data_IF_461145569951
#
_entry.id   IF_461145569951
#
_cell.length_a   1.000
_cell.length_b   1.000
_cell.length_c   1.000
_cell.angle_alpha   90.00
_cell.angle_beta   90.00
_cell.angle_gamma   90.00
#
_symmetry.space_group_name_H-M   'P 1'
#
loop_
_entity.id
_entity.type
_entity.pdbx_description
1 polymer ?
#
# COMPACT_ATOMS: atom_id res chain seq x y z
N UNK A 1 20.86 -5.48 -14.68
CA UNK A 1 20.17 -4.19 -15.99
C UNK A 1 21.39 -3.44 -16.49
N UNK A 2 21.13 -3.28 -17.52
CA UNK A 2 22.40 -2.27 -18.72
C UNK A 2 21.42 -1.32 -19.02
N UNK A 3 22.41 -0.29 -19.18
CA UNK A 3 21.62 1.06 -19.83
C UNK A 3 23.12 1.22 -20.43
N UNK A 4 23.15 1.98 -21.96
CA UNK A 4 23.89 2.34 -22.41
C UNK A 4 23.88 4.21 -21.96
N UNK A 5 24.68 5.14 -21.87
CA UNK A 5 24.77 6.08 -21.49
C UNK A 5 24.23 7.00 -23.27
N UNK A 6 23.53 7.99 -23.05
CA UNK A 6 23.06 9.11 -23.99
C UNK A 6 24.07 10.28 -24.24
N UNK A 7 24.02 10.62 -25.45
CA UNK A 7 24.54 11.85 -25.67
C UNK A 7 24.49 13.03 -24.27
N UNK A 8 22.57 13.42 -24.74
CA UNK A 8 22.40 14.71 -23.19
C UNK A 8 23.15 13.96 -21.96
N UNK A 9 23.50 12.93 -21.74
CA UNK A 9 23.86 12.26 -20.50
C UNK A 9 25.60 12.63 -20.29
N UNK A 10 26.41 13.09 -21.37
CA UNK A 10 27.32 13.26 -20.66
C UNK A 10 27.71 13.90 -20.08
N UNK A 11 29.19 13.49 -19.63
CA UNK A 11 29.74 14.28 -18.45
C UNK A 11 28.90 14.31 -17.21
N UNK A 12 28.16 13.37 -17.02
CA UNK A 12 27.00 13.36 -15.94
C UNK A 12 27.77 12.50 -14.86
N UNK A 13 27.30 12.26 -13.56
CA UNK A 13 27.99 11.51 -12.47
C UNK A 13 27.10 10.23 -12.81
N UNK A 14 27.70 9.24 -12.17
CA UNK A 14 27.49 7.89 -12.50
C UNK A 14 25.97 7.67 -11.73
N UNK A 15 25.99 8.21 -10.62
CA UNK A 15 24.98 8.48 -9.43
C UNK A 15 23.26 8.68 -10.33
N UNK A 16 23.60 9.85 -11.10
CA UNK A 16 22.39 10.34 -11.61
C UNK A 16 21.83 9.84 -12.72
N UNK A 17 22.81 8.95 -13.28
CA UNK A 17 22.55 7.85 -14.37
C UNK A 17 21.48 6.75 -13.69
N UNK A 18 22.24 6.14 -12.72
CA UNK A 18 21.22 4.92 -11.88
C UNK A 18 20.37 5.84 -11.21
N UNK A 19 20.26 7.12 -10.77
CA UNK A 19 18.91 7.35 -9.86
C UNK A 19 17.75 8.06 -11.10
N UNK A 20 17.89 8.77 -12.13
CA UNK A 20 17.11 9.74 -13.39
C UNK A 20 16.98 8.45 -14.51
N UNK A 21 17.82 8.20 -14.83
CA UNK A 21 17.95 7.16 -16.14
C UNK A 21 17.37 5.89 -15.81
N UNK A 22 18.15 5.12 -15.09
CA UNK A 22 17.69 3.85 -14.33
C UNK A 22 16.49 3.52 -13.64
N UNK A 23 16.45 4.55 -13.13
CA UNK A 23 15.35 4.37 -11.94
C UNK A 23 15.49 3.63 -10.44
N UNK A 24 16.83 3.49 -10.66
CA UNK A 24 17.65 2.83 -9.50
C UNK A 24 16.88 3.47 -7.70
N UNK A 25 16.66 3.24 -7.12
CA UNK A 25 16.62 3.30 -5.64
C UNK A 25 17.82 4.02 -5.07
N UNK A 26 17.77 4.73 -3.83
CA UNK A 26 18.91 5.16 -3.33
C UNK A 26 19.33 4.15 -2.16
N UNK A 27 18.34 3.49 -1.89
CA UNK A 27 18.65 2.06 -1.09
C UNK A 27 19.41 1.00 -2.05
N UNK A 28 19.09 0.84 -2.76
CA UNK A 28 19.52 -0.01 -3.34
C UNK A 28 20.85 -0.05 -4.08
N UNK A 29 21.19 1.64 -4.79
CA UNK A 29 22.17 1.98 -4.95
C UNK A 29 22.90 2.22 -3.86
N UNK A 30 23.06 2.50 -2.65
CA UNK A 30 23.91 2.04 -1.32
C UNK A 30 24.10 1.04 -1.72
N UNK A 31 23.53 0.17 -1.57
CA UNK A 31 23.65 -1.41 -1.04
C UNK A 31 24.47 -1.85 -2.16
N UNK A 32 24.26 -1.92 -3.34
CA UNK A 32 25.06 -2.17 -4.33
C UNK A 32 26.28 -1.67 -4.68
N UNK A 33 26.71 -0.38 -3.98
CA UNK A 33 27.86 0.30 -3.83
C UNK A 33 28.76 -0.16 -2.90
N UNK A 34 28.30 -0.70 -2.02
CA UNK A 34 29.81 -1.47 -0.89
C UNK A 34 29.78 -2.75 -1.82
N UNK A 35 29.16 -3.47 -2.04
CA UNK A 35 29.37 -5.07 -3.06
C UNK A 35 30.14 -5.02 -4.32
N UNK A 36 30.76 -4.43 -4.42
CA UNK A 36 31.05 -3.91 -6.49
C UNK A 36 30.32 -4.78 -7.34
N UNK A 37 29.00 -4.07 -6.68
CA UNK A 37 27.78 -4.46 -8.01
C UNK A 37 26.96 -3.42 -9.19
N UNK A 38 28.19 -2.46 -8.67
CA UNK A 38 27.60 -1.07 -9.77
C UNK A 38 28.92 -0.90 -10.78
N UNK A 39 28.58 -1.45 -12.20
CA UNK A 39 29.96 -1.63 -13.40
C UNK A 39 29.65 -0.47 -13.82
N UNK A 40 30.88 -0.26 -14.71
CA UNK A 40 30.93 1.04 -16.10
C UNK A 40 31.94 0.16 -16.73
N UNK A 41 31.38 0.02 -17.99
CA UNK A 41 32.34 -1.18 -19.17
C UNK A 41 32.08 -2.11 -18.52
N UNK A 42 31.80 -2.57 -17.51
CA UNK A 42 32.07 -4.22 -17.22
C UNK A 42 32.90 -4.48 -16.09
N UNK A 43 33.50 -2.94 -15.74
CA UNK A 43 34.54 -2.60 -14.46
C UNK A 43 33.90 -2.28 -13.14
N UNK A 44 33.38 -2.82 -11.84
CA UNK A 44 33.12 -2.20 -10.55
C UNK A 44 33.96 -0.67 -10.93
N UNK A 45 32.54 0.33 -10.60
CA UNK A 45 32.43 1.74 -10.46
C UNK A 45 32.34 2.45 -9.21
N UNK A 46 32.78 3.75 -8.79
CA UNK A 46 32.42 4.32 -8.26
C UNK A 46 30.90 5.13 -8.80
N UNK A 47 29.65 5.60 -7.66
CA UNK A 47 28.74 6.24 -7.92
C UNK A 47 28.98 7.46 -7.95
N UNK A 48 30.16 8.26 -7.60
CA UNK A 48 31.05 9.70 -8.20
C UNK A 48 31.46 10.14 -9.65
N UNK A 49 31.85 8.32 -10.07
CA UNK A 49 32.59 8.62 -11.25
C UNK A 49 31.44 9.51 -12.18
N UNK A 50 32.25 10.37 -13.11
CA UNK A 50 31.92 10.78 -14.45
C UNK A 50 31.94 9.41 -15.75
N UNK A 51 30.78 9.82 -16.61
CA UNK A 51 30.54 9.20 -17.19
C UNK A 51 30.36 9.64 -18.92
N UNK A 52 30.64 8.72 -19.98
CA UNK A 52 30.45 9.33 -21.07
C UNK A 52 29.71 8.76 -22.23
N UNK A 53 29.37 8.99 -23.30
CA UNK A 53 27.92 9.21 -23.92
C UNK A 53 28.67 7.25 -24.64
N UNK A 54 27.83 6.50 -24.99
CA UNK A 54 28.32 5.28 -25.35
C UNK A 54 28.55 4.31 -24.13
N UNK A 55 29.24 4.46 -23.45
CA UNK A 55 29.83 3.88 -22.30
C UNK A 55 28.57 3.33 -21.83
N UNK A 56 28.55 1.46 -20.94
CA UNK A 56 27.69 0.79 -20.46
C UNK A 56 27.72 0.83 -19.20
N UNK A 57 26.47 1.37 -18.53
CA UNK A 57 26.37 1.17 -16.57
C UNK A 57 25.47 -0.06 -16.60
N UNK A 58 26.13 -0.85 -15.44
CA UNK A 58 25.57 -2.08 -15.28
C UNK A 58 24.84 -2.35 -13.77
N UNK A 59 24.07 -2.83 -13.13
CA UNK A 59 23.62 -2.65 -12.04
C UNK A 59 23.20 -3.99 -11.91
N UNK A 60 24.00 -4.57 -11.02
CA UNK A 60 24.01 -6.23 -10.59
C UNK A 60 23.02 -6.10 -9.16
N UNK A 61 22.22 -7.21 -9.11
CA UNK A 61 21.05 -6.84 -8.01
C UNK A 61 21.92 -8.01 -7.02
N UNK A 62 21.71 -7.54 -5.56
CA UNK A 62 22.10 -8.68 -4.87
C UNK A 62 21.05 -9.87 -5.16
N UNK A 63 21.56 -10.94 -4.63
CA UNK A 63 20.69 -11.91 -4.36
C UNK A 63 20.52 -11.93 -3.30
N UNK A 64 19.40 -11.86 -2.64
CA UNK A 64 18.76 -11.62 -1.40
C UNK A 64 18.84 -12.97 -0.65
N UNK A 65 20.10 -14.01 -0.93
CA UNK A 65 19.77 -14.74 0.78
C UNK A 65 18.73 -14.66 1.83
N UNK A 66 17.51 -15.14 1.69
CA UNK A 66 16.21 -14.89 2.79
C UNK A 66 17.31 -14.74 3.87
N UNK A 67 16.99 -13.55 5.29
CA UNK A 67 17.63 -13.57 6.25
C UNK A 67 17.14 -14.26 7.75
N UNK A 68 16.09 -14.83 6.66
CA UNK A 68 15.15 -15.59 7.79
C UNK A 68 14.37 -16.71 7.44
N UNK A 69 14.38 -17.87 8.91
CA UNK A 69 13.71 -19.09 7.35
C UNK A 69 11.83 -18.21 7.69
N UNK A 70 10.97 -18.22 6.54
CA UNK A 70 10.00 -17.96 6.66
C UNK A 70 9.47 -19.52 6.68
N UNK A 71 8.18 -19.21 7.70
CA UNK A 71 7.16 -20.46 8.06
C UNK A 71 5.80 -20.32 7.33
N UNK A 72 6.20 -21.51 6.75
CA UNK A 72 4.47 -21.33 5.92
C UNK A 72 3.44 -21.38 6.82
N UNK A 73 2.02 -20.64 6.26
CA UNK A 73 0.81 -20.83 6.74
C UNK A 73 0.03 -20.89 5.82
N UNK A 74 -1.08 -21.90 6.48
CA UNK A 74 -2.09 -22.74 5.27
C UNK A 74 -2.87 -21.75 5.27
N UNK A 75 -2.97 -20.73 4.85
CA UNK A 75 -4.10 -20.06 4.67
C UNK A 75 -4.71 -19.61 3.20
N UNK A 76 -6.34 -20.56 2.63
CA UNK A 76 -6.42 -20.21 1.40
C UNK A 76 -6.57 -18.41 1.33
N UNK A 77 -6.01 -18.19 0.09
CA UNK A 77 -6.04 -17.08 -0.65
C UNK A 77 -7.03 -16.89 -1.70
N UNK A 78 -7.92 -15.54 -1.44
CA UNK A 78 -8.38 -15.02 -2.49
C UNK A 78 -8.04 -13.60 -3.35
N UNK A 79 -7.35 -14.43 -4.86
CA UNK A 79 -6.72 -13.90 -5.49
C UNK A 79 -7.61 -13.22 -6.35
N UNK A 80 -8.26 -11.98 -6.57
CA UNK A 80 -8.68 -11.55 -7.94
C UNK A 80 -8.02 -11.10 -9.12
N UNK A 81 -6.82 -11.13 -9.07
CA UNK A 81 -5.93 -10.62 -9.95
C UNK A 81 -4.36 -11.29 -10.01
N UNK A 82 -4.06 -12.39 -10.50
CA UNK A 82 -2.57 -12.52 -10.80
C UNK A 82 -1.92 -12.55 -12.35
N UNK A 83 -0.55 -12.19 -12.56
CA UNK A 83 -0.11 -12.25 -13.82
C UNK A 83 1.99 -12.75 -13.35
N UNK A 84 2.69 -12.40 -14.41
CA UNK A 84 3.91 -12.51 -14.47
C UNK A 84 4.57 -11.73 -13.28
N UNK A 85 3.93 -10.20 -13.48
CA UNK A 85 4.36 -9.35 -12.40
C UNK A 85 3.95 -9.08 -11.35
N UNK A 86 2.93 -9.23 -11.04
CA UNK A 86 1.64 -8.77 -9.61
C UNK A 86 0.95 -9.53 -9.32
N UNK A 87 0.50 -9.92 -8.11
CA UNK A 87 -0.80 -10.46 -7.37
C UNK A 87 -1.06 -9.52 -6.70
N UNK A 88 -2.57 -9.54 -6.64
CA UNK A 88 -3.59 -8.64 -6.04
C UNK A 88 -4.40 -9.73 -5.01
N UNK A 89 -4.32 -9.52 -3.96
CA UNK A 89 -4.90 -10.76 -3.11
C UNK A 89 -5.93 -9.87 -2.02
N UNK A 90 -7.24 -10.31 -2.01
CA UNK A 90 -8.19 -10.10 -0.75
C UNK A 90 -7.36 -10.29 0.10
N UNK A 91 -7.32 -9.81 1.16
CA UNK A 91 -6.73 -9.76 2.40
C UNK A 91 -7.83 -9.92 3.24
N UNK A 92 -8.16 -11.02 3.84
CA UNK A 92 -8.75 -11.18 5.56
C UNK A 92 -8.53 -10.26 6.29
N UNK A 93 -9.22 -10.19 7.18
CA UNK A 93 -9.36 -9.95 8.62
C UNK A 93 -9.82 -10.63 10.12
N UNK A 94 -8.39 -10.29 10.78
CA UNK A 94 -7.32 -9.51 11.28
C UNK A 94 -6.22 -10.53 10.44
N UNK A 95 -5.56 -10.26 9.82
CA UNK A 95 -5.03 -10.64 9.29
C UNK A 95 -2.76 -9.79 9.12
N UNK A 96 -2.02 -9.84 9.64
CA UNK A 96 -0.50 -8.84 9.49
C UNK A 96 -0.19 -9.02 8.20
N UNK A 97 -0.11 -7.97 7.33
CA UNK A 97 0.08 -7.39 5.99
C UNK A 97 1.92 -8.22 5.70
N UNK A 98 2.66 -8.32 7.26
CA UNK A 98 3.62 -9.33 6.76
C UNK A 98 4.55 -9.43 8.14
N UNK A 99 5.28 -10.52 8.01
CA UNK A 99 5.79 -10.84 9.15
C UNK A 99 6.63 -9.88 10.02
N UNK A 100 6.51 -10.20 11.54
CA UNK A 100 7.24 -9.06 12.36
C UNK A 100 7.37 -10.04 13.88
N UNK A 101 7.88 -9.70 14.37
CA UNK A 101 7.96 -9.69 15.83
C UNK A 101 6.77 -10.15 16.79
N UNK A 102 6.01 -9.63 16.20
CA UNK A 102 4.28 -9.91 16.94
C UNK A 102 3.78 -10.84 16.12
N UNK A 103 4.16 -11.20 14.98
CA UNK A 103 3.49 -11.94 13.50
C UNK A 103 4.06 -12.43 12.85
N UNK A 104 5.56 -13.64 13.66
CA UNK A 104 6.66 -14.17 12.95
C UNK A 104 6.16 -15.31 11.35
N UNK A 105 4.41 -15.84 11.70
CA UNK A 105 4.22 -17.27 11.57
C UNK A 105 2.95 -17.20 10.46
N UNK A 106 2.72 -16.07 11.19
CA UNK A 106 0.82 -15.92 10.84
C UNK A 106 0.22 -14.44 9.87
N UNK A 107 0.86 -14.30 9.33
CA UNK A 107 0.87 -12.73 8.31
C UNK A 107 0.98 -13.22 6.93
N UNK A 108 -0.14 -12.69 5.79
CA UNK A 108 0.17 -12.64 4.53
C UNK A 108 1.41 -13.11 3.82
N UNK A 109 2.38 -12.72 3.95
CA UNK A 109 3.61 -12.95 3.95
C UNK A 109 3.43 -14.48 4.09
N UNK A 110 3.48 -14.75 5.01
CA UNK A 110 3.50 -16.53 5.33
C UNK A 110 2.30 -17.30 4.62
N UNK A 111 1.62 -16.64 4.36
CA UNK A 111 0.39 -17.54 3.45
C UNK A 111 0.69 -17.09 1.80
N UNK A 112 1.17 -15.87 1.41
CA UNK A 112 1.37 -16.30 0.16
C UNK A 112 2.90 -16.48 -0.31
N UNK A 113 3.66 -17.41 0.61
CA UNK A 113 4.45 -18.26 0.90
C UNK A 113 4.70 -19.74 0.63
N UNK A 114 3.85 -19.97 1.45
CA UNK A 114 2.40 -21.60 1.24
C UNK A 114 2.11 -21.92 0.29
N UNK A 115 1.22 -20.56 -0.57
CA UNK A 115 0.48 -20.60 -1.68
C UNK A 115 1.31 -20.98 -2.72
N UNK A 116 2.63 -20.21 -2.63
CA UNK A 116 3.58 -20.77 -3.44
C UNK A 116 4.85 -22.06 -3.61
N UNK A 117 4.09 -22.83 -2.62
CA UNK A 117 4.62 -24.19 -2.42
C UNK A 117 6.20 -23.97 -1.48
N UNK A 118 6.52 -22.98 -0.59
CA UNK A 118 7.44 -22.61 -0.16
C UNK A 118 8.79 -22.59 -0.80
N UNK A 119 8.93 -21.80 -2.01
CA UNK A 119 9.88 -21.73 -2.52
C UNK A 119 11.67 -21.28 -2.04
N UNK A 120 12.46 -21.72 -2.63
CA UNK A 120 13.80 -21.43 -1.48
C UNK A 120 14.40 -19.84 -2.11
N UNK A 121 14.03 -19.62 -2.80
CA UNK A 121 14.24 -18.11 -3.33
C UNK A 121 13.07 -17.22 -3.36
N UNK A 122 12.31 -16.78 -1.70
CA UNK A 122 10.95 -16.47 -2.30
C UNK A 122 11.07 -14.89 -1.58
N UNK A 123 10.67 -13.83 -1.79
CA UNK A 123 10.99 -12.31 -1.63
C UNK A 123 9.37 -11.62 -1.75
N UNK A 124 9.47 -11.18 -0.68
CA UNK A 124 7.72 -10.47 -0.32
C UNK A 124 8.00 -9.06 -1.10
N UNK A 125 7.14 -8.70 -1.77
CA UNK A 125 7.35 -7.21 -2.44
C UNK A 125 6.09 -6.44 -2.16
N UNK A 126 5.61 -5.97 -0.92
CA UNK A 126 4.24 -5.43 -1.11
C UNK A 126 4.28 -4.44 -1.95
N UNK A 127 3.25 -3.78 -2.30
CA UNK A 127 3.64 -2.58 -2.89
C UNK A 127 2.41 -1.34 -1.97
N UNK A 128 1.52 -1.97 -1.25
CA UNK A 128 0.70 -0.97 -0.57
C UNK A 128 0.96 -2.14 0.70
N UNK A 129 0.58 -1.55 1.97
CA UNK A 129 0.13 -2.24 3.42
C UNK A 129 -1.28 -2.03 3.68
N UNK A 130 -2.02 -3.01 4.54
CA UNK A 130 -3.10 -2.81 5.28
C UNK A 130 -2.98 -3.34 6.61
N UNK A 131 -3.46 -2.59 7.32
CA UNK A 131 -3.61 -2.66 8.94
C UNK A 131 -4.26 -4.24 9.00
N UNK A 132 -2.93 -4.89 10.47
CA UNK A 132 -3.86 -5.84 10.40
C UNK A 132 -5.73 -6.36 10.94
N UNK A 133 -6.14 -5.32 11.39
CA UNK A 133 -7.57 -5.33 11.30
C UNK A 133 -8.48 -4.66 10.05
N UNK A 134 -7.71 -4.40 8.91
CA UNK A 134 -8.49 -3.97 7.60
C UNK A 134 -7.87 -4.83 6.76
N UNK A 135 -9.31 -5.16 6.19
CA UNK A 135 -9.68 -6.25 5.27
C UNK A 135 -9.24 -5.55 3.22
N UNK A 136 -9.70 -6.71 2.36
CA UNK A 136 -9.86 -5.96 1.07
C UNK A 136 -8.46 -5.82 -0.01
N UNK A 137 -8.12 -5.39 -0.76
CA UNK A 137 -6.98 -5.68 -2.02
C UNK A 137 -5.82 -4.84 -1.37
N UNK A 138 -4.98 -5.85 -1.60
CA UNK A 138 -3.52 -5.62 -1.56
C UNK A 138 -2.76 -5.97 -2.34
N UNK A 139 -1.70 -5.36 -3.27
CA UNK A 139 -0.77 -5.30 -3.95
C UNK A 139 0.55 -5.66 -3.76
N UNK A 140 0.76 -6.96 -4.39
CA UNK A 140 2.54 -7.59 -4.42
C UNK A 140 2.85 -7.61 -5.41
N UNK A 141 4.22 -7.00 -5.74
CA UNK A 141 5.24 -7.13 -6.87
C UNK A 141 5.84 -8.24 -6.82
N UNK A 142 5.94 -9.24 -7.71
CA UNK A 142 6.61 -10.60 -7.92
C UNK A 142 8.05 -10.16 -8.14
N UNK A 143 8.35 -8.97 -9.50
CA UNK A 143 10.12 -8.63 -9.04
C UNK A 143 10.11 -7.40 -8.59
N UNK A 144 11.35 -7.09 -8.48
CA UNK A 144 11.86 -5.59 -8.18
C UNK A 144 11.25 -4.54 -9.48
N UNK A 145 11.02 -5.00 -10.59
CA UNK A 145 11.19 -3.69 -11.78
C UNK A 145 9.57 -3.54 -11.57
N UNK A 146 8.99 -4.50 -11.68
CA UNK A 146 7.38 -4.37 -11.01
C UNK A 146 7.03 -3.44 -9.53
N UNK A 147 7.51 -4.01 -8.69
CA UNK A 147 7.54 -3.14 -7.72
C UNK A 147 8.24 -1.28 -7.80
N UNK A 148 9.59 -1.12 -8.43
CA UNK A 148 9.53 0.00 -8.28
C UNK A 148 8.34 1.21 -9.47
N UNK A 149 7.99 0.52 -10.70
CA UNK A 149 7.01 0.72 -11.44
C UNK A 149 5.59 1.00 -10.84
N UNK A 150 5.11 0.33 -10.02
CA UNK A 150 4.34 0.20 -8.66
C UNK A 150 3.77 1.38 -8.03
N UNK A 151 5.49 1.50 -6.90
CA UNK A 151 5.66 2.31 -6.14
C UNK A 151 5.91 3.72 -6.70
N UNK A 152 6.24 3.88 -8.14
CA UNK A 152 6.09 5.43 -8.74
C UNK A 152 4.83 5.91 -9.29
N UNK A 153 3.88 5.29 -9.41
CA UNK A 153 2.11 5.36 -9.13
C UNK A 153 1.47 5.38 -8.04
N UNK A 154 1.84 5.10 -6.58
CA UNK A 154 1.10 4.80 -5.77
C UNK A 154 0.82 6.53 -4.95
N UNK A 155 0.82 7.65 -5.34
CA UNK A 155 0.68 8.96 -5.22
C UNK A 155 0.43 9.38 -6.15
N UNK A 156 -0.51 9.08 -7.45
CA UNK A 156 -0.69 9.54 -8.72
C UNK A 156 -1.97 9.13 -8.96
N UNK A 157 -2.69 9.89 -9.74
CA UNK A 157 -4.04 8.88 -10.40
C UNK A 157 -3.89 7.98 -10.98
N UNK A 158 -2.98 7.48 -11.19
CA UNK A 158 -2.92 5.96 -11.50
C UNK A 158 -2.65 5.13 -10.84
N UNK A 159 -2.69 4.95 -9.58
CA UNK A 159 -2.92 3.65 -8.59
C UNK A 159 -3.96 4.89 -7.64
N UNK A 160 -5.05 4.05 -7.60
CA UNK A 160 -6.50 4.92 -6.88
C UNK A 160 -7.15 3.33 -5.60
N UNK A 161 -6.51 4.10 -4.29
CA UNK A 161 -7.60 3.08 -3.24
C UNK A 161 -8.11 3.41 -2.85
N UNK A 162 -9.60 3.00 -2.75
CA UNK A 162 -10.90 3.64 -2.74
C UNK A 162 -11.13 2.48 -1.57
N UNK A 163 -11.38 2.97 0.18
CA UNK A 163 -11.98 2.33 1.15
C UNK A 163 -13.65 2.24 1.22
N UNK A 164 -14.45 1.66 1.77
CA UNK A 164 -15.67 1.49 2.67
C UNK A 164 -14.86 1.41 4.09
N UNK A 165 -15.57 2.85 5.29
CA UNK A 165 -15.44 2.34 6.48
C UNK A 165 -17.11 2.39 6.93
N UNK A 166 -17.36 1.64 8.20
CA UNK A 166 -18.48 1.89 8.80
C UNK A 166 -17.62 2.45 9.80
N UNK A 167 -18.40 3.66 10.05
CA UNK A 167 -18.38 5.04 11.21
C UNK A 167 -18.97 4.83 12.33
N UNK A 168 -18.67 4.94 13.82
CA UNK A 168 -19.42 5.65 14.67
C UNK A 168 -19.59 7.23 14.45
N UNK A 169 -20.85 7.63 14.43
CA UNK A 169 -21.32 8.91 14.08
C UNK A 169 -21.67 9.03 13.07
N UNK A 170 -21.85 10.00 11.82
CA UNK A 170 -22.19 10.62 10.68
C UNK A 170 -21.09 11.73 10.56
N UNK A 171 -20.60 11.52 9.29
CA UNK A 171 -19.16 13.33 9.00
C UNK A 171 -20.22 13.87 8.44
N UNK A 172 -20.46 15.24 9.24
CA UNK A 172 -20.45 16.50 8.84
C UNK A 172 -20.03 17.53 8.34
N UNK A 173 -19.22 17.82 7.13
CA UNK A 173 -20.54 17.53 6.07
C UNK A 173 -20.14 16.29 6.18
N UNK A 174 -21.28 16.00 4.58
CA UNK A 174 -21.39 14.57 4.49
C UNK A 174 -20.59 13.79 3.46
N UNK A 175 -19.14 15.22 3.22
CA UNK A 175 -18.27 14.64 2.42
C UNK A 175 -17.06 16.05 2.64
N UNK A 176 -16.07 15.67 2.09
CA UNK A 176 -14.88 16.79 2.64
C UNK A 176 -13.13 16.40 2.47
N UNK A 177 -12.35 16.90 2.55
CA UNK A 177 -10.96 16.15 2.58
C UNK A 177 -10.34 16.80 3.63
N UNK A 178 -9.95 15.76 4.89
CA UNK A 178 -8.65 15.31 5.22
C UNK A 178 -7.61 16.01 5.07
N UNK A 179 -7.31 16.53 5.56
CA UNK A 179 -5.85 17.27 5.19
C UNK A 179 -4.72 17.80 7.02
N UNK A 180 -4.38 17.00 7.21
CA UNK A 180 -4.03 17.06 8.71
C UNK A 180 -2.59 16.18 8.59
N UNK A 181 -1.80 16.32 9.34
CA UNK A 181 -0.49 15.70 9.47
C UNK A 181 -0.52 14.73 10.29
N UNK A 182 -0.09 14.04 10.62
CA UNK A 182 0.08 12.71 10.76
C UNK A 182 1.62 12.21 11.86
N UNK A 183 1.74 11.87 13.29
CA UNK A 183 2.74 11.62 13.72
C UNK A 183 2.39 10.42 14.66
N UNK A 184 3.22 10.04 14.77
CA UNK A 184 3.69 8.82 15.79
C UNK A 184 3.22 9.64 17.59
N UNK A 185 2.49 8.85 18.14
CA UNK A 185 2.07 9.48 19.69
C UNK A 185 3.54 9.53 20.53
N UNK A 186 3.58 10.39 21.02
CA UNK A 186 5.36 10.18 21.74
C UNK A 186 5.28 9.33 22.87
N UNK A 187 4.05 8.71 23.64
CA UNK A 187 3.84 8.29 25.27
C UNK A 187 3.32 6.62 24.47
N UNK A 188 2.77 6.19 23.18
CA UNK A 188 2.31 5.37 23.08
C UNK A 188 3.29 4.48 21.71
N UNK A 189 3.44 3.23 21.47
CA UNK A 189 4.31 2.78 20.75
C UNK A 189 3.46 2.28 19.88
N UNK A 190 2.40 2.50 19.04
CA UNK A 190 1.68 1.85 17.88
C UNK A 190 0.66 3.12 17.70
N UNK A 191 0.33 4.00 18.29
CA UNK A 191 -1.01 4.70 18.28
C UNK A 191 -0.02 5.76 17.18
N UNK A 192 -1.22 6.74 16.65
CA UNK A 192 -0.76 7.91 15.69
C UNK A 192 -1.95 8.82 16.13
N UNK A 193 -1.63 10.12 16.01
CA UNK A 193 -2.30 11.19 16.33
C UNK A 193 -2.15 12.43 15.22
N UNK A 194 -3.22 13.34 15.02
CA UNK A 194 -2.99 14.61 14.14
C UNK A 194 -1.86 15.52 14.71
N UNK A 195 -0.68 15.87 14.18
CA UNK A 195 0.01 16.67 14.94
C UNK A 195 0.81 17.95 14.01
N UNK A 196 0.44 18.94 13.89
CA UNK A 196 1.24 19.89 12.78
C UNK A 196 2.49 19.41 12.30
N UNK A 197 3.96 19.07 13.33
CA UNK A 197 4.99 18.37 13.23
C UNK A 197 4.53 16.84 12.31
N UNK A 198 3.84 16.66 12.00
CA UNK A 198 3.66 15.09 11.35
C UNK A 198 4.01 15.17 9.95
N UNK A 199 3.57 14.12 9.43
CA UNK A 199 4.16 13.75 7.67
C UNK A 199 2.60 14.05 6.82
N UNK A 200 2.62 15.06 6.26
CA UNK A 200 1.40 15.42 5.48
C UNK A 200 0.59 14.21 5.03
N UNK A 201 -0.63 14.69 5.05
CA UNK A 201 -1.72 13.37 5.29
C UNK A 201 -3.17 13.67 4.78
N UNK A 202 -3.43 13.36 3.70
CA UNK A 202 -4.74 13.51 2.86
C UNK A 202 -5.75 12.79 2.42
N UNK A 203 -7.13 12.81 3.22
CA UNK A 203 -7.73 11.87 2.87
C UNK A 203 -9.31 12.20 2.86
N UNK A 204 -9.64 12.17 1.39
CA UNK A 204 -11.21 12.30 1.27
C UNK A 204 -12.59 11.72 1.25
N UNK A 205 -13.54 12.12 1.79
CA UNK A 205 -14.26 10.96 2.55
C UNK A 205 -15.76 11.55 1.64
N UNK A 206 -16.64 10.28 1.27
CA UNK A 206 -18.29 10.44 1.08
C UNK A 206 -18.79 9.75 2.03
N UNK A 207 -19.94 10.46 2.68
CA UNK A 207 -20.89 9.68 3.36
C UNK A 207 -22.01 8.89 2.17
N UNK A 208 -21.98 7.45 2.24
CA UNK A 208 -22.90 7.17 0.91
C UNK A 208 -24.11 6.64 1.89
N UNK A 209 -24.12 6.69 2.75
CA UNK A 209 -25.41 6.27 3.87
C UNK A 209 -25.37 6.56 5.32
N UNK A 210 -26.22 6.83 6.13
CA UNK A 210 -26.36 7.06 7.53
C UNK A 210 -27.37 6.11 7.89
N UNK A 211 -27.46 5.81 8.96
CA UNK A 211 -28.38 5.36 10.19
C UNK A 211 -28.23 5.28 11.19
N UNK A 212 -29.17 5.31 12.51
CA UNK A 212 -28.93 4.26 13.63
C UNK A 212 -27.35 5.13 14.49
N UNK A 213 -27.17 6.46 13.86
CA UNK A 213 -26.01 6.72 14.24
C UNK A 213 -24.92 6.57 14.12
N UNK A 214 -24.49 5.62 12.89
CA UNK A 214 -23.50 4.83 12.01
C UNK A 214 -23.96 5.57 10.19
N UNK A 215 -22.53 5.61 9.85
CA UNK A 215 -22.68 5.90 8.21
C UNK A 215 -21.10 4.97 7.74
N UNK A 216 -22.13 5.01 6.32
CA UNK A 216 -21.29 3.99 4.98
C UNK A 216 -20.34 5.06 4.70
N UNK A 217 -18.99 5.24 4.82
CA UNK A 217 -18.33 5.99 3.87
C UNK A 217 -17.19 5.75 3.47
N UNK A 218 -17.64 6.19 1.76
CA UNK A 218 -16.34 6.05 1.07
C UNK A 218 -15.27 6.91 1.17
N UNK A 219 -14.18 6.00 0.88
CA UNK A 219 -12.73 7.03 1.38
C UNK A 219 -11.86 6.88 0.76
N UNK A 220 -11.00 7.88 -0.26
CA UNK A 220 -9.79 7.76 -1.06
C UNK A 220 -8.25 8.92 -0.41
N UNK A 221 -7.38 7.60 -0.31
CA UNK A 221 -6.04 8.78 -0.07
C UNK A 221 -5.54 9.46 -1.30
N UNK A 222 -4.59 10.23 -0.56
CA UNK A 222 -3.88 10.96 -1.56
C UNK A 222 -2.11 10.22 -1.49
N UNK A 223 -2.14 10.24 0.10
CA UNK A 223 -0.59 9.71 1.00
C UNK A 223 -1.48 8.00 1.69
N UNK A 224 -0.33 7.42 2.25
CA UNK A 224 -0.14 6.33 3.34
C UNK A 224 0.07 6.00 4.08
N UNK A 225 -0.22 7.29 4.91
CA UNK A 225 0.54 7.14 6.52
C UNK A 225 -0.13 5.79 7.52
N UNK A 226 0.68 5.31 8.42
CA UNK A 226 0.17 4.11 9.36
C UNK A 226 -1.02 4.46 10.01
N UNK A 227 -2.35 4.09 9.64
CA UNK A 227 -3.40 4.59 10.37
C UNK A 227 -4.47 5.71 10.06
N UNK A 228 -4.05 5.80 8.80
CA UNK A 228 -4.79 7.26 8.25
C UNK A 228 -5.79 7.44 8.42
N UNK A 229 -6.49 6.60 7.84
CA UNK A 229 -8.26 6.51 7.97
C UNK A 229 -8.26 6.30 8.98
N UNK A 230 -7.82 5.76 10.15
CA UNK A 230 -8.36 5.38 11.46
C UNK A 230 -8.63 6.86 12.34
N UNK A 231 -7.07 7.45 12.05
CA UNK A 231 -7.05 8.66 12.75
C UNK A 231 -7.87 9.85 12.30
N UNK A 232 -7.64 9.88 10.78
CA UNK A 232 -8.31 10.78 10.46
C UNK A 232 -10.26 10.79 10.52
N UNK A 233 -10.48 9.95 10.42
CA UNK A 233 -12.35 9.16 10.95
C UNK A 233 -12.17 9.52 12.64
N UNK A 234 -11.40 9.63 13.62
CA UNK A 234 -11.20 9.81 14.74
C UNK A 234 -11.08 11.42 14.99
N UNK A 235 -10.11 12.01 14.04
CA UNK A 235 -9.82 13.64 13.97
C UNK A 235 -11.38 14.22 13.64
N UNK A 236 -12.10 13.89 12.69
CA UNK A 236 -13.68 14.60 12.51
C UNK A 236 -14.31 14.24 13.32
N UNK A 237 -14.24 13.37 14.61
CA UNK A 237 -15.57 12.39 15.39
C UNK A 237 -16.46 11.62 14.99
N UNK A 238 -15.66 10.77 13.98
CA UNK A 238 -16.42 10.04 13.50
C UNK A 238 -15.62 8.52 13.58
N UNK A 239 -14.69 7.95 14.20
CA UNK A 239 -14.10 6.60 14.20
C UNK A 239 -14.84 5.64 14.06
N UNK A 240 -13.68 4.80 13.07
CA UNK A 240 -13.91 3.67 12.63
C UNK A 240 -14.88 2.50 13.39
N UNK A 241 -15.61 1.96 13.21
CA UNK A 241 -16.76 1.55 14.52
C UNK A 241 -15.66 0.12 14.66
N UNK A 242 -15.43 -0.93 15.49
CA UNK A 242 -14.60 -1.67 16.67
C UNK A 242 -13.04 -1.38 16.47
N UNK A 243 -13.05 -0.60 16.24
CA UNK A 243 -11.64 0.34 16.44
C UNK A 243 -10.66 0.31 17.50
N UNK A 244 -10.45 -0.36 18.29
CA UNK A 244 -9.48 -0.75 19.80
C UNK A 244 -8.73 0.70 19.96
N UNK A 245 -8.17 1.02 19.13
CA UNK A 245 -7.24 2.27 19.28
C UNK A 245 -8.03 3.85 19.25
N UNK A 246 -8.66 4.08 18.63
CA UNK A 246 -9.21 5.30 18.38
C UNK A 246 -10.75 5.62 18.32
N UNK A 247 -11.06 4.59 18.36
CA UNK A 247 -13.04 4.27 19.10
C UNK A 247 -13.72 2.94 20.08
N UNK A 248 -14.42 2.50 19.66
CA UNK A 248 -14.69 1.93 21.06
C UNK A 248 -14.69 -0.23 19.90
N UNK A 249 -14.23 -0.85 20.60
CA UNK A 249 -13.86 -2.09 20.44
C UNK A 249 -15.22 -2.57 20.48
N UNK A 250 -15.88 -3.21 19.41
CA UNK A 250 -16.98 -4.26 19.13
C UNK A 250 -16.92 -5.89 19.29
N UNK A 251 -17.40 -6.46 20.22
CA UNK A 251 -17.43 -7.99 20.44
C UNK A 251 -17.74 -8.68 18.88
N UNK A 252 -18.43 -7.98 18.10
CA UNK A 252 -18.69 -8.96 16.92
C UNK A 252 -17.35 -8.70 15.86
N UNK A 253 -16.69 -8.06 16.07
CA UNK A 253 -15.20 -7.73 15.39
C UNK A 253 -13.94 -7.93 16.39
N UNK A 254 -14.11 -9.49 16.43
CA UNK A 254 -12.25 -9.50 17.41
C UNK A 254 -11.34 -9.01 16.83
N UNK A 255 -10.08 -8.31 17.05
CA UNK A 255 -9.31 -7.76 16.85
C UNK A 255 -9.33 -7.33 15.18
N UNK A 256 -10.71 -7.27 15.11
CA UNK A 256 -10.56 -6.07 13.57
C UNK A 256 -11.31 -5.08 13.40
N UNK A 257 -11.09 -3.88 12.61
CA UNK A 257 -12.55 -2.66 12.54
C UNK A 257 -13.32 -2.73 11.38
N UNK A 258 -14.62 -1.89 11.26
CA UNK A 258 -14.95 -1.95 10.07
C UNK A 258 -14.48 -1.15 9.25
N UNK A 259 -13.25 -1.59 8.66
CA UNK A 259 -12.36 -0.76 7.41
C UNK A 259 -11.99 -1.88 6.16
N UNK A 260 -12.28 -1.76 4.88
CA UNK A 260 -12.49 -2.33 4.15
C UNK A 260 -11.67 -1.95 2.74
N UNK A 261 -10.45 -1.97 2.18
CA UNK A 261 -9.99 -2.03 0.94
C UNK A 261 -10.98 -2.19 -0.09
N UNK A 262 -12.29 -1.63 -0.66
CA UNK A 262 -12.79 -2.30 -1.45
C UNK A 262 -12.33 -2.07 -3.41
N UNK A 263 -11.64 -1.33 -3.42
CA UNK A 263 -11.38 -0.50 -5.23
C UNK A 263 -10.12 -0.37 -5.13
N UNK A 264 -9.32 -1.21 -6.24
CA UNK A 264 -8.00 -0.62 -6.65
C UNK A 264 -7.71 -0.39 -7.99
N UNK A 265 -7.83 0.57 -8.07
CA UNK A 265 -7.08 0.76 -9.29
C UNK A 265 -5.86 1.22 -9.72
N UNK A 266 -5.01 0.67 -10.67
CA UNK A 266 -4.02 0.61 -11.13
C UNK A 266 -3.77 0.69 -12.50
N UNK A 267 -2.46 1.23 -12.67
CA UNK A 267 -2.02 1.18 -14.55
C UNK A 267 -0.83 -0.42 -14.28
N UNK A 268 -1.28 -1.44 -15.00
CA UNK A 268 -0.23 -2.52 -15.19
C UNK A 268 1.53 -2.34 -15.79
N UNK A 269 2.21 -2.22 -14.61
CA UNK A 269 3.42 -1.92 -14.62
C UNK A 269 4.11 -2.20 -16.27
N UNK A 270 3.80 -3.04 -16.79
CA UNK A 270 4.22 -3.25 -18.40
C UNK A 270 3.26 -2.91 -19.59
N UNK A 271 2.50 -3.82 -19.39
CA UNK A 271 1.37 -3.11 -20.45
C UNK A 271 0.56 -1.97 -20.77
N UNK A 272 0.85 -1.37 -19.57
CA UNK A 272 -0.20 -0.06 -19.25
C UNK A 272 -1.73 0.22 -19.15
N UNK A 273 -2.33 -0.89 -19.24
CA UNK A 273 -3.47 -1.05 -19.17
C UNK A 273 -4.09 -0.82 -18.02
N UNK A 274 -5.40 -0.49 -17.94
CA UNK A 274 -5.49 0.18 -16.46
C UNK A 274 -6.41 -1.65 -15.52
N UNK A 275 -6.15 -1.83 -14.64
CA UNK A 275 -6.53 -3.26 -13.99
C UNK A 275 -7.88 -2.13 -13.02
N UNK A 276 -8.69 -2.12 -13.31
CA UNK A 276 -9.79 -2.31 -11.62
C UNK A 276 -10.55 -3.33 -10.97
N UNK A 277 -9.87 -3.20 -10.11
CA UNK A 277 -10.32 -4.70 -9.15
C UNK A 277 -11.58 -3.87 -8.05
N UNK A 278 -12.44 -4.75 -7.63
CA UNK A 278 -13.37 -4.28 -6.73
C UNK A 278 -13.68 -5.80 -6.14
N UNK A 279 -13.77 -5.34 -4.50
CA UNK A 279 -13.87 -6.54 -3.24
C UNK A 279 -14.88 -6.15 -3.28
N UNK A 280 -16.05 -6.82 -2.65
CA UNK A 280 -17.65 -6.57 -1.60
C UNK A 280 -17.43 -6.46 -0.55
N UNK A 281 -17.85 -5.29 0.42
CA UNK A 281 -17.89 -5.09 1.73
C UNK A 281 -18.41 -6.27 2.24
N UNK A 282 -17.71 -7.05 2.93
CA UNK A 282 -17.95 -8.34 3.95
C UNK A 282 -18.78 -7.90 4.68
N UNK A 283 -20.16 -9.12 5.00
CA UNK A 283 -20.85 -9.11 5.44
C UNK A 283 -20.70 -8.95 6.61
N UNK A 284 -20.31 -9.31 7.58
CA UNK A 284 -19.83 -8.68 9.22
C UNK A 284 -19.70 -7.24 9.17
N UNK A 285 -19.26 -6.79 8.16
CA UNK A 285 -19.00 -5.00 8.38
C UNK A 285 -19.79 -4.54 8.24
N UNK A 286 -21.05 -5.13 6.77
CA UNK A 286 -22.21 -4.73 6.13
C UNK A 286 -23.54 -4.79 7.02
N UNK A 287 -23.50 -5.61 8.29
CA UNK A 287 -24.41 -5.96 9.61
C UNK A 287 -24.37 -5.20 10.33
N UNK A 288 -23.09 -4.32 9.86
CA UNK A 288 -23.19 -2.84 11.56
C UNK A 288 -23.92 -1.98 11.04
N UNK A 289 -25.13 -1.82 10.16
CA UNK A 289 -25.51 -1.24 9.38
C UNK A 289 -27.31 -1.38 10.01
N UNK A 290 -28.42 -0.88 9.71
CA UNK A 290 -29.19 -1.31 10.03
C UNK A 290 -29.56 -1.93 8.53
N UNK A 291 -30.75 -2.59 8.97
CA UNK A 291 -31.60 -3.80 7.59
C UNK A 291 -31.50 -3.10 6.88
N UNK A 292 -31.86 -2.87 5.35
CA UNK A 292 -32.09 -2.47 4.04
C UNK A 292 -31.58 -1.22 3.73
N UNK A 293 -30.57 -0.68 4.47
CA UNK A 293 -29.42 0.55 3.88
C UNK A 293 -28.66 0.13 3.12
N UNK A 294 -28.54 -1.43 2.66
CA UNK A 294 -27.73 -2.06 1.31
C UNK A 294 -28.66 -2.52 0.52
N UNK A 295 -29.31 -2.68 0.12
CA UNK A 295 -30.44 -2.86 -0.42
C UNK A 295 -30.20 -2.40 -2.11
N UNK A 296 -29.58 -1.42 -2.04
CA UNK A 296 -29.42 -0.23 -3.30
C UNK A 296 -28.37 -0.37 -3.63
N UNK A 297 -27.36 -1.47 -4.35
CA UNK A 297 -26.11 -1.03 -5.04
C UNK A 297 -25.58 0.55 -5.19
N UNK A 298 -24.82 1.10 -4.36
CA UNK A 298 -24.03 1.92 -4.95
C UNK A 298 -23.83 2.19 -6.82
N UNK A 299 -24.12 2.80 -7.12
CA UNK A 299 -23.64 2.49 -8.96
C UNK A 299 -22.35 2.73 -8.95
N UNK A 300 -21.70 2.04 -10.14
CA UNK A 300 -20.16 2.20 -10.23
C UNK A 300 -19.81 3.31 -10.52
N UNK A 301 -20.40 4.64 -10.93
CA UNK A 301 -20.14 5.41 -11.68
C UNK A 301 -20.54 6.33 -11.28
N UNK A 302 -19.91 6.69 -9.98
CA UNK A 302 -19.72 8.42 -9.15
C UNK A 302 -18.29 8.34 -9.40
N UNK A 303 -18.07 9.30 -10.34
CA UNK A 303 -16.55 9.98 -9.87
C UNK A 303 -16.30 10.64 -8.68
N UNK A 304 -15.35 10.36 -8.01
CA UNK A 304 -15.13 10.87 -6.47
C UNK A 304 -15.31 12.45 -7.44
N UNK A 305 -16.43 13.68 -6.69
CA UNK A 305 -16.44 15.06 -7.24
C UNK A 305 -15.59 15.77 -5.60
N UNK A 306 -14.48 16.39 -5.37
CA UNK A 306 -13.75 16.98 -4.67
C UNK A 306 -14.96 18.40 -4.27
N UNK A 307 -15.57 18.50 -3.49
CA UNK A 307 -16.01 19.64 -2.91
C UNK A 307 -15.22 20.78 -3.16
N UNK A 308 -15.78 21.87 -4.13
CA UNK A 308 -14.42 22.66 -4.33
C UNK A 308 -14.02 23.89 -3.29
N UNK A 309 -12.34 23.82 -4.03
CA UNK A 309 -11.84 24.78 -3.13
C UNK A 309 -12.20 26.18 -2.44
#
# INVERSE_FOLDING_TARGET
>A
MDYIVREPEEGRRLRDILRRSMGVSYSAMKSAKWDGRILLDGEPARVDAVVHAGQTVTMRWAEAAPVYQLRPYDLPLTIPYEDEYLLVVDKPAPLASQSSAGHPDDSLENAVFSNYGCPKEFIYRPVNRLDRGTSGLMVIAKTPHAQHRLQQQLHTEAFQRIYLAVTEGVPNPPSGTIDAPIAKEETASVRRVVCPQGQPSVTHYETLRAAGGRALVRLRLETGRTHQIRVHMKHIGCPVCGDFLYGTELPELPGRFALHSAELVLRHPFTGETLHLISPLPEKLSALLPPGLLSASPAPDGAFHPAGR
#
